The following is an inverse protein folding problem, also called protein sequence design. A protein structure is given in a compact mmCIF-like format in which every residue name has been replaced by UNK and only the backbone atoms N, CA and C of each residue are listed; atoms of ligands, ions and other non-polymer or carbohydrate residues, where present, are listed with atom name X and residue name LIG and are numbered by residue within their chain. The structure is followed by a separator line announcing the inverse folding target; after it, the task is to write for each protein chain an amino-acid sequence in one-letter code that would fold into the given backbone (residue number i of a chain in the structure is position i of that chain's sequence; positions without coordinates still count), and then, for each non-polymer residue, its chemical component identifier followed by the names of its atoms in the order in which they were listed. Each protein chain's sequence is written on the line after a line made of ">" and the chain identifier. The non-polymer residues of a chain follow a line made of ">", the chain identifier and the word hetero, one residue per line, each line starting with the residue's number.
data_IF_871225788932
#
_entry.id   IF_871225788932
#
_cell.length_a   1.000
_cell.length_b   1.000
_cell.length_c   1.000
_cell.angle_alpha   90.00
_cell.angle_beta   90.00
_cell.angle_gamma   90.00
#
_symmetry.space_group_name_H-M   'P 1'
#
loop_
_entity.id
_entity.type
_entity.pdbx_description
1 polymer ?
#
# COMPACT_ATOMS: atom_id res chain seq x y z
N UNK A 1 -7.82 57.26 4.44
CA UNK A 1 -7.53 56.42 5.80
C UNK A 1 -7.96 55.11 5.67
N UNK A 2 -7.25 54.31 5.65
CA UNK A 2 -6.75 52.90 6.48
C UNK A 2 -7.90 52.08 7.04
N UNK A 3 -7.93 50.81 7.11
CA UNK A 3 -7.50 50.01 6.55
C UNK A 3 -8.05 48.08 7.12
N UNK A 4 -7.02 47.53 6.09
CA UNK A 4 -7.53 46.14 5.72
C UNK A 4 -6.97 45.67 7.05
N UNK A 5 -7.57 44.92 8.23
CA UNK A 5 -7.07 43.59 9.02
C UNK A 5 -8.37 43.07 10.01
N UNK A 6 -8.48 41.52 9.69
CA UNK A 6 -9.44 41.05 10.45
C UNK A 6 -8.44 39.75 10.58
N UNK A 7 -7.80 39.13 11.67
CA UNK A 7 -7.88 38.38 12.26
C UNK A 7 -8.05 36.70 11.24
N UNK A 8 -6.44 36.50 10.85
CA UNK A 8 -6.13 35.24 11.11
C UNK A 8 -4.82 35.25 11.84
N UNK A 9 -4.71 35.06 13.04
CA UNK A 9 -3.85 34.08 14.16
C UNK A 9 -3.17 33.14 13.70
N UNK A 10 -1.88 32.80 13.36
CA UNK A 10 -1.08 31.54 13.02
C UNK A 10 -0.87 31.37 14.23
N UNK A 11 -1.16 29.80 14.61
CA UNK A 11 0.04 29.59 16.27
C UNK A 11 1.27 29.33 15.21
N UNK A 12 2.29 29.93 16.18
CA UNK A 12 3.56 29.60 16.54
C UNK A 12 4.19 28.30 16.02
N UNK A 13 4.93 27.80 14.92
CA UNK A 13 5.62 26.57 15.12
C UNK A 13 7.06 26.35 15.89
N UNK A 14 6.62 25.47 16.75
CA UNK A 14 7.63 25.30 17.88
C UNK A 14 9.04 24.25 17.00
N UNK A 15 10.20 24.89 17.05
CA UNK A 15 11.16 23.59 17.10
C UNK A 15 11.58 23.62 17.97
N UNK A 16 11.88 22.28 18.04
CA UNK A 16 12.95 21.70 18.93
C UNK A 16 13.31 20.66 18.23
N UNK A 17 15.09 21.16 18.18
CA UNK A 17 16.21 20.80 18.02
C UNK A 17 16.96 19.32 18.90
N UNK A 18 16.82 17.98 18.22
CA UNK A 18 18.27 17.34 18.54
C UNK A 18 17.60 16.37 17.92
N UNK A 19 18.90 15.80 16.70
CA UNK A 19 20.49 15.27 17.16
C UNK A 19 21.22 15.54 15.76
N UNK A 20 22.30 15.61 16.17
CA UNK A 20 23.19 15.45 15.25
C UNK A 20 23.70 14.52 13.67
N UNK A 21 24.57 15.01 13.23
CA UNK A 21 24.16 14.52 11.91
C UNK A 21 25.38 12.93 11.13
N UNK A 22 24.71 12.40 10.68
CA UNK A 22 25.91 11.36 10.03
C UNK A 22 24.84 10.77 8.81
N UNK A 23 24.86 11.60 7.32
CA UNK A 23 24.46 11.03 6.19
C UNK A 23 23.13 11.21 6.21
N UNK A 24 22.52 11.75 5.72
CA UNK A 24 21.73 11.80 4.87
C UNK A 24 21.62 12.96 3.52
N UNK A 25 21.92 13.55 2.59
CA UNK A 25 22.32 14.37 2.07
C UNK A 25 20.77 14.78 1.12
N UNK A 26 20.18 15.78 1.07
CA UNK A 26 18.82 16.68 0.39
C UNK A 26 17.59 15.39 0.46
N UNK A 27 16.93 15.83 1.21
CA UNK A 27 15.50 15.51 1.19
C UNK A 27 14.55 16.81 2.46
N UNK A 28 13.85 17.59 1.49
CA UNK A 28 13.38 18.64 2.23
C UNK A 28 11.99 17.70 2.18
N UNK A 29 11.62 17.78 3.39
CA UNK A 29 10.11 16.30 4.22
C UNK A 29 9.28 17.95 4.67
N UNK A 30 8.47 18.50 4.00
CA UNK A 30 7.45 19.50 4.11
C UNK A 30 5.74 18.74 4.47
N UNK A 31 5.59 18.69 5.86
CA UNK A 31 4.73 18.10 6.23
C UNK A 31 3.63 19.55 6.24
N UNK A 32 2.73 19.63 5.37
CA UNK A 32 1.65 20.49 4.94
C UNK A 32 0.64 19.54 6.10
N UNK A 33 0.04 20.21 7.13
CA UNK A 33 -1.18 19.73 7.56
C UNK A 33 -2.65 20.79 7.42
N UNK A 34 -3.38 19.83 6.97
CA UNK A 34 -5.11 20.20 6.77
C UNK A 34 -6.37 20.21 7.77
N UNK A 35 -6.70 20.79 8.38
CA UNK A 35 -7.64 20.52 9.44
C UNK A 35 -9.33 20.35 9.03
N UNK A 36 -9.61 19.62 8.06
CA UNK A 36 -10.98 19.19 7.11
C UNK A 36 -10.98 18.38 5.84
N UNK A 37 -10.98 17.71 6.19
CA UNK A 37 -11.59 16.39 4.86
C UNK A 37 -12.60 15.24 5.54
N UNK A 38 -13.48 15.47 5.80
CA UNK A 38 -14.61 14.12 6.12
C UNK A 38 -14.79 13.00 4.87
N UNK A 39 -14.24 11.83 4.95
CA UNK A 39 -14.52 10.75 4.74
C UNK A 39 -14.13 11.02 2.91
N UNK A 40 -13.56 9.92 2.64
CA UNK A 40 -14.11 9.04 1.24
C UNK A 40 -13.30 9.29 0.11
N UNK A 41 -12.16 10.26 0.16
CA UNK A 41 -11.28 10.52 -0.77
C UNK A 41 -9.88 10.37 -1.34
N UNK A 42 -9.60 9.38 -1.85
CA UNK A 42 -7.75 9.48 -2.56
C UNK A 42 -7.74 10.66 -3.46
N UNK A 43 -7.18 11.25 -2.70
CA UNK A 43 -6.16 12.83 -4.16
C UNK A 43 -5.09 12.54 -4.08
N UNK A 44 -4.44 12.13 -5.27
CA UNK A 44 -3.51 12.59 -5.89
C UNK A 44 -2.99 13.63 -6.32
N UNK A 45 -2.28 14.29 -5.55
CA UNK A 45 -1.73 15.70 -5.70
C UNK A 45 -0.17 15.70 -6.65
N UNK A 46 -0.43 16.03 -8.04
CA UNK A 46 0.75 16.16 -8.57
C UNK A 46 1.27 17.73 -8.63
N UNK A 47 3.04 17.38 -7.83
CA UNK A 47 3.65 18.30 -7.62
C UNK A 47 4.75 18.10 -8.58
N UNK A 48 4.70 19.13 -9.85
CA UNK A 48 5.88 19.07 -10.52
C UNK A 48 6.94 19.93 -9.99
N UNK A 49 7.99 18.99 -9.41
CA UNK A 49 9.44 19.86 -9.37
C UNK A 49 10.29 19.28 -10.70
N UNK A 50 10.62 19.84 -11.51
CA UNK A 50 12.05 19.54 -12.24
C UNK A 50 12.60 17.91 -12.05
N UNK A 51 12.54 16.83 -12.86
CA UNK A 51 12.94 15.75 -12.92
C UNK A 51 12.59 14.49 -12.43
N UNK A 52 11.81 14.65 -11.02
CA UNK A 52 11.72 13.23 -10.23
C UNK A 52 10.32 13.62 -10.12
N UNK A 53 9.56 11.89 -10.07
CA UNK A 53 8.25 11.68 -9.87
C UNK A 53 8.93 11.43 -8.41
N UNK A 54 8.11 12.14 -7.51
CA UNK A 54 8.24 11.45 -6.45
C UNK A 54 6.90 11.11 -5.49
N UNK A 55 6.55 9.58 -5.63
CA UNK A 55 5.11 9.42 -4.99
C UNK A 55 5.16 9.25 -3.70
N UNK A 56 4.37 10.34 -3.09
CA UNK A 56 4.24 10.59 -1.52
C UNK A 56 3.39 9.45 -1.16
N UNK A 57 3.55 8.95 0.04
CA UNK A 57 2.71 7.80 0.93
C UNK A 57 2.13 8.42 1.68
N UNK A 58 0.71 8.86 2.26
CA UNK A 58 0.45 9.57 3.16
C UNK A 58 -0.04 8.13 4.06
N UNK A 59 0.70 8.49 5.61
CA UNK A 59 0.07 7.45 6.94
C UNK A 59 -1.05 7.60 7.34
N UNK A 60 -2.08 7.11 6.99
CA UNK A 60 -3.48 7.50 7.61
C UNK A 60 -3.34 6.61 9.30
N UNK A 61 -2.83 6.90 10.55
CA UNK A 61 -3.43 6.84 11.97
C UNK A 61 -4.73 6.19 11.99
N UNK A 62 -5.02 5.45 11.10
CA UNK A 62 -6.65 4.89 11.98
C UNK A 62 -6.58 3.90 12.77
N UNK A 63 -7.63 4.53 13.93
CA UNK A 63 -8.01 3.71 14.91
C UNK A 63 -9.13 3.04 15.01
N UNK A 64 -8.65 1.42 14.02
CA UNK A 64 -9.85 0.84 13.92
C UNK A 64 -10.21 -0.07 14.78
N UNK A 65 -11.61 -0.16 15.20
CA UNK A 65 -11.94 -0.78 16.31
C UNK A 65 -11.54 -2.09 16.34
N UNK A 66 -11.18 -2.64 17.70
CA UNK A 66 -10.75 -4.19 17.94
C UNK A 66 -11.52 -5.19 17.13
N UNK A 67 -11.00 -5.99 15.89
CA UNK A 67 -10.76 -6.70 15.17
C UNK A 67 -10.26 -7.93 15.73
N UNK A 68 -10.93 -9.23 15.73
CA UNK A 68 -10.42 -10.58 16.24
C UNK A 68 -9.46 -10.50 15.49
N UNK A 69 -8.07 -11.22 16.26
CA UNK A 69 -6.44 -11.76 16.14
C UNK A 69 -6.79 -12.09 14.36
N UNK A 70 -5.87 -11.73 13.42
CA UNK A 70 -6.48 -12.62 12.14
C UNK A 70 -5.77 -13.88 11.90
N UNK A 71 -6.21 -14.56 11.46
CA UNK A 71 -5.17 -16.09 11.22
C UNK A 71 -4.28 -16.01 10.18
N UNK A 72 -3.07 -16.05 10.67
CA UNK A 72 -2.14 -15.62 9.41
C UNK A 72 -2.15 -16.95 8.76
N UNK A 73 -2.17 -17.12 7.85
CA UNK A 73 -1.49 -17.94 6.40
C UNK A 73 -0.20 -18.84 6.46
N UNK A 74 -0.55 -19.43 6.15
CA UNK A 74 1.11 -20.64 5.67
C UNK A 74 1.07 -20.24 4.21
N UNK A 75 2.49 -20.52 3.45
CA UNK A 75 2.48 -20.42 2.04
C UNK A 75 1.83 -21.07 1.22
N UNK A 76 1.36 -22.49 1.96
CA UNK A 76 1.08 -23.46 1.08
C UNK A 76 -0.47 -23.26 1.17
N UNK A 77 -1.15 -22.81 2.51
CA UNK A 77 -2.59 -22.41 2.21
C UNK A 77 -3.07 -20.99 1.17
N UNK A 78 -1.84 -19.62 1.21
CA UNK A 78 -1.78 -19.14 0.20
C UNK A 78 -1.59 -19.49 -1.29
N UNK A 79 -0.85 -20.60 -1.75
CA UNK A 79 -0.86 -21.21 -2.78
C UNK A 79 -2.30 -21.79 -3.00
N UNK A 80 -2.97 -22.14 -2.15
CA UNK A 80 -4.43 -22.38 -2.23
C UNK A 80 -5.35 -22.01 -2.41
N UNK A 81 -5.35 -20.75 -1.88
CA UNK A 81 -5.80 -19.57 -1.85
C UNK A 81 -6.10 -19.46 -3.45
N UNK A 82 -4.75 -19.04 -3.69
CA UNK A 82 -4.13 -18.13 -5.27
C UNK A 82 -5.05 -19.46 -6.35
N UNK A 83 -4.74 -20.50 -5.91
CA UNK A 83 -5.29 -22.06 -7.09
C UNK A 83 -6.69 -21.82 -7.30
N UNK A 84 -7.38 -21.22 -6.68
CA UNK A 84 -8.81 -21.15 -7.00
C UNK A 84 -9.40 -19.91 -7.97
N UNK A 85 -8.51 -18.97 -7.90
CA UNK A 85 -7.88 -18.20 -9.36
C UNK A 85 -7.43 -18.28 -10.65
N UNK A 86 -6.46 -19.10 -10.24
CA UNK A 86 -5.28 -19.23 -10.94
C UNK A 86 -4.61 -20.80 -11.38
N UNK A 87 -5.10 -21.10 -12.20
CA UNK A 87 -4.63 -22.90 -12.07
C UNK A 87 -3.25 -23.08 -12.37
N UNK A 88 -1.92 -23.49 -12.39
CA UNK A 88 -0.70 -23.75 -12.51
C UNK A 88 0.09 -22.41 -11.56
N UNK A 89 -0.05 -21.51 -11.16
CA UNK A 89 0.16 -20.69 -10.72
C UNK A 89 1.71 -21.27 -9.94
N UNK A 90 2.96 -20.58 -10.16
CA UNK A 90 3.98 -20.77 -9.24
C UNK A 90 4.84 -20.18 -8.48
N UNK A 91 4.97 -20.41 -7.52
CA UNK A 91 5.74 -19.78 -6.56
C UNK A 91 6.99 -19.10 -6.72
N UNK A 92 7.27 -17.37 -6.75
CA UNK A 92 8.39 -17.05 -6.98
C UNK A 92 8.72 -16.70 -5.84
N UNK A 93 8.70 -15.88 -4.95
CA UNK A 93 8.77 -15.13 -3.71
C UNK A 93 7.83 -14.87 -2.84
N UNK A 94 8.83 -14.73 -1.13
CA UNK A 94 7.56 -14.33 0.23
C UNK A 94 8.31 -13.32 0.92
N UNK A 95 7.92 -12.51 1.51
CA UNK A 95 8.39 -12.39 2.74
C UNK A 95 7.35 -12.26 3.99
N UNK A 96 8.58 -12.75 5.50
CA UNK A 96 7.47 -12.67 6.55
C UNK A 96 8.25 -11.89 7.46
N UNK A 97 7.90 -11.31 8.73
CA UNK A 97 7.79 -10.74 9.82
C UNK A 97 7.84 -11.54 11.29
N UNK A 98 8.29 -10.85 12.10
CA UNK A 98 7.98 -12.07 13.56
C UNK A 98 6.51 -12.62 13.94
N UNK A 99 5.43 -12.19 13.04
CA UNK A 99 4.56 -13.15 13.28
C UNK A 99 4.01 -14.12 11.99
N UNK A 100 4.62 -13.79 10.69
CA UNK A 100 4.42 -14.78 9.98
C UNK A 100 4.50 -14.26 8.77
N UNK A 101 3.84 -15.08 7.77
CA UNK A 101 3.96 -14.60 6.06
C UNK A 101 2.83 -13.57 6.26
N UNK A 102 3.44 -12.22 5.38
CA UNK A 102 2.41 -10.92 5.24
C UNK A 102 2.67 -10.67 3.83
N UNK A 103 3.24 -11.30 2.80
CA UNK A 103 3.70 -10.99 1.17
C UNK A 103 3.78 -12.38 1.18
N UNK A 104 3.17 -12.46 -0.34
CA UNK A 104 3.52 -14.00 -1.30
C UNK A 104 3.29 -13.51 -2.70
N UNK A 105 4.46 -13.78 -3.96
CA UNK A 105 3.78 -13.72 -5.04
C UNK A 105 4.34 -14.93 -5.67
N UNK A 106 2.98 -15.00 -6.50
CA UNK A 106 3.05 -16.27 -7.52
C UNK A 106 2.87 -15.66 -8.93
N UNK A 107 2.94 -16.85 -10.16
CA UNK A 107 2.98 -16.31 -11.80
C UNK A 107 2.44 -17.56 -12.38
N UNK A 108 1.53 -17.24 -13.34
CA UNK A 108 1.23 -17.42 -14.69
C UNK A 108 1.76 -17.14 -15.54
N UNK A 109 2.03 -17.99 -16.74
CA UNK A 109 3.04 -18.02 -17.81
C UNK A 109 1.68 -17.27 -18.93
N UNK A 110 1.50 -16.59 -19.42
CA UNK A 110 0.57 -16.26 -20.55
C UNK A 110 0.67 -16.99 -21.56
N UNK A 111 -0.19 -16.94 -22.51
CA UNK A 111 -0.56 -17.85 -23.90
C UNK A 111 0.90 -17.63 -25.02
N UNK A 112 1.21 -15.94 -25.28
CA UNK A 112 2.29 -15.66 -25.77
C UNK A 112 3.42 -15.21 -25.20
N UNK A 113 4.29 -15.39 -25.89
CA UNK A 113 5.66 -14.79 -24.98
C UNK A 113 5.81 -13.74 -24.63
N UNK A 114 6.23 -13.73 -23.24
CA UNK A 114 5.88 -11.99 -22.81
C UNK A 114 4.82 -11.82 -22.30
N UNK A 115 4.29 -12.59 -22.15
CA UNK A 115 2.65 -12.59 -21.20
C UNK A 115 2.83 -13.38 -19.78
N UNK A 116 2.23 -12.48 -18.79
CA UNK A 116 2.32 -13.12 -17.84
C UNK A 116 1.25 -12.73 -16.92
N UNK A 117 0.91 -13.18 -15.98
CA UNK A 117 0.16 -12.76 -14.50
C UNK A 117 0.82 -13.10 -13.05
N UNK A 118 0.83 -11.95 -12.78
CA UNK A 118 1.49 -12.24 -10.98
C UNK A 118 0.39 -12.27 -10.36
N UNK A 119 -0.07 -13.32 -9.36
CA UNK A 119 -1.07 -13.01 -8.24
C UNK A 119 -0.06 -12.68 -7.02
N UNK A 120 -0.44 -11.52 -6.51
CA UNK A 120 0.37 -10.87 -5.36
C UNK A 120 -0.85 -11.33 -3.82
N UNK A 121 -0.97 -12.06 -2.64
CA UNK A 121 -0.85 -12.29 -1.31
C UNK A 121 -0.52 -11.05 -0.77
N UNK A 122 -1.33 -10.17 0.09
CA UNK A 122 -0.99 -9.13 0.61
C UNK A 122 -1.78 -9.38 1.95
N UNK A 123 -0.73 -9.88 3.38
CA UNK A 123 -2.02 -9.51 4.62
C UNK A 123 -1.97 -7.94 5.01
N UNK A 124 -3.21 -8.18 5.68
CA UNK A 124 -3.04 -6.70 5.96
C UNK A 124 -2.68 -6.08 7.39
N UNK A 125 -2.14 -4.59 7.18
CA UNK A 125 -0.99 -4.25 7.92
C UNK A 125 -0.33 -3.27 7.05
N UNK A 126 1.15 -2.46 8.06
CA UNK A 126 1.85 -1.96 7.62
C UNK A 126 2.91 -2.71 7.64
N UNK A 127 3.77 -3.20 6.51
CA UNK A 127 5.16 -4.11 6.28
C UNK A 127 5.97 -3.08 5.68
N UNK A 128 7.49 -3.87 6.17
CA UNK A 128 8.31 -2.34 5.40
C UNK A 128 8.42 -1.73 3.92
N UNK A 129 7.35 -2.72 2.81
CA UNK A 129 7.43 -2.37 1.19
C UNK A 129 5.86 -2.30 1.19
N UNK A 130 4.91 -2.52 1.55
CA UNK A 130 3.17 -2.92 1.52
C UNK A 130 2.43 -2.35 2.69
N UNK A 131 1.20 -1.24 2.41
CA UNK A 131 0.21 -0.96 3.12
C UNK A 131 -0.51 -1.88 2.63
N UNK A 132 -1.77 -2.68 3.42
CA UNK A 132 -2.95 -3.11 2.73
C UNK A 132 -3.78 -2.78 4.17
N UNK A 133 -5.33 -2.17 3.84
CA UNK A 133 -6.24 -2.18 4.74
C UNK A 133 -7.04 -3.22 5.12
N UNK A 134 -6.81 -4.32 4.23
CA UNK A 134 -8.03 -5.73 4.02
C UNK A 134 -5.92 -6.83 3.77
N UNK A 135 -7.27 -8.16 4.08
CA UNK A 135 -6.00 -8.81 3.26
C UNK A 135 -6.80 -9.08 2.04
N UNK A 136 -5.45 -9.59 1.06
CA UNK A 136 -5.87 -9.74 0.28
C UNK A 136 -5.26 -10.32 -1.36
N UNK A 137 -5.73 -10.91 -2.61
CA UNK A 137 -5.16 -11.76 -3.60
C UNK A 137 -5.66 -10.62 -4.35
N UNK A 138 -4.35 -10.24 -5.57
CA UNK A 138 -4.14 -8.86 -6.17
C UNK A 138 -3.47 -9.70 -7.96
N UNK A 139 -4.30 -9.53 -8.67
CA UNK A 139 -3.78 -9.88 -10.17
C UNK A 139 -2.85 -8.84 -11.06
N UNK A 140 -1.78 -9.20 -10.96
CA UNK A 140 -0.69 -8.04 -11.85
C UNK A 140 -0.61 -8.87 -13.18
N UNK A 141 -0.74 -8.00 -14.48
CA UNK A 141 -1.04 -8.72 -15.94
C UNK A 141 0.32 -7.59 -16.79
N UNK A 142 1.02 -8.72 -17.30
CA UNK A 142 2.31 -8.25 -17.95
C UNK A 142 2.35 -8.54 -19.08
N UNK A 143 2.92 -7.90 -20.08
CA UNK A 143 3.34 -7.89 -21.89
C UNK A 143 4.26 -7.34 -21.76
N UNK A 144 5.65 -8.06 -22.50
CA UNK A 144 6.47 -7.39 -22.82
C UNK A 144 7.54 -7.26 -21.98
N UNK A 145 7.44 -7.86 -20.74
CA UNK A 145 7.73 -6.89 -18.90
C UNK A 145 7.37 -5.71 -18.54
N UNK A 146 6.13 -5.06 -19.59
CA UNK A 146 5.73 -4.36 -18.21
C UNK A 146 4.23 -4.51 -17.75
N UNK A 147 3.63 -3.81 -16.52
CA UNK A 147 2.63 -4.09 -16.38
C UNK A 147 1.31 -3.17 -17.55
N UNK A 148 0.39 -4.04 -17.75
CA UNK A 148 -0.52 -3.21 -18.73
C UNK A 148 -1.72 -3.09 -17.63
N UNK A 149 -2.04 -4.12 -16.75
CA UNK A 149 -3.21 -3.32 -16.32
C UNK A 149 -2.95 -4.65 -14.56
N UNK A 150 -3.52 -4.04 -13.60
CA UNK A 150 -3.91 -4.98 -12.31
C UNK A 150 -5.35 -4.45 -11.49
N UNK A 151 -5.19 -5.52 -10.46
CA UNK A 151 -6.92 -5.57 -10.14
C UNK A 151 -6.55 -6.15 -8.98
N UNK A 152 -7.59 -5.80 -7.94
CA UNK A 152 -7.44 -7.03 -6.52
C UNK A 152 -8.85 -7.82 -6.70
N UNK A 153 -8.36 -8.80 -6.70
CA UNK A 153 -9.52 -10.53 -7.46
C UNK A 153 -10.03 -10.75 -6.13
N UNK A 154 -9.77 -10.66 -5.03
CA UNK A 154 -10.15 -11.46 -3.90
C UNK A 154 -9.76 -10.56 -2.68
N UNK A 155 -10.86 -10.44 -1.48
CA UNK A 155 -10.55 -10.18 -0.08
C UNK A 155 -10.93 -11.07 0.81
N UNK A 156 -10.11 -11.32 1.92
CA UNK A 156 -10.02 -12.16 2.92
C UNK A 156 -11.64 -11.40 4.47
N UNK A 157 -12.25 -11.94 3.92
CA UNK A 157 -13.36 -11.10 5.23
C UNK A 157 -13.12 -11.54 6.88
N UNK A 158 -14.05 -11.11 7.92
CA UNK A 158 -13.81 -10.99 9.64
C UNK A 158 -13.46 -12.42 9.40
N UNK A 159 -14.25 -14.22 9.04
CA UNK A 159 -14.35 -15.15 9.21
C UNK A 159 -13.45 -15.86 8.43
N UNK A 160 -12.39 -15.32 7.89
CA UNK A 160 -10.91 -15.62 7.15
C UNK A 160 -11.52 -16.32 6.06
N UNK A 161 -12.76 -16.32 5.18
CA UNK A 161 -12.91 -16.56 3.94
C UNK A 161 -12.76 -15.96 3.08
N UNK A 162 -12.68 -16.37 1.27
CA UNK A 162 -12.05 -15.93 0.63
C UNK A 162 -13.36 -14.83 -0.67
N UNK A 163 -13.62 -13.92 -0.67
CA UNK A 163 -14.72 -13.07 -1.05
C UNK A 163 -13.88 -12.93 -2.91
N UNK A 164 -14.22 -12.88 -3.96
CA UNK A 164 -13.99 -12.63 -5.02
C UNK A 164 -14.53 -10.87 -5.00
N UNK A 165 -13.65 -9.87 -5.51
CA UNK A 165 -14.07 -8.48 -6.02
C UNK A 165 -14.45 -8.87 -7.71
N UNK A 166 -15.87 -8.01 -7.42
CA UNK A 166 -16.61 -8.12 -8.63
C UNK A 166 -16.31 -6.88 -9.43
#
# INVERSE_FOLDING_TARGET
>A
MQEIANKLTLPALRTEHFLEPAFFSRFLVVFIWHPSISNGSTSIVDFHISTRVFLLYYISMNNSPERAPERILTRDEVMEAISRFAEGATFIREMSDGEGLYFLEAEVKGKNAGEKTEYLYTRRGNFPNVVETVTCISAVYYEGGASVFGEQIAVQNETGEWEEVK
#
